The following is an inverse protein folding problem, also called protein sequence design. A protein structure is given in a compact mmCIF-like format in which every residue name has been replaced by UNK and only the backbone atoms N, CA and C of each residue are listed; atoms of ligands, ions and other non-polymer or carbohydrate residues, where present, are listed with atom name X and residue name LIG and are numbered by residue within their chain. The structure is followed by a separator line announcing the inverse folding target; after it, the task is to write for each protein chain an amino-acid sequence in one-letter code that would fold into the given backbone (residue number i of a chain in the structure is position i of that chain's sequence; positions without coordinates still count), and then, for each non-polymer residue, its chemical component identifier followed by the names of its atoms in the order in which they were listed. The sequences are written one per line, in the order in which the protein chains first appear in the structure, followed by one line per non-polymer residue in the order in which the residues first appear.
data_IF_213385786652
#
_entry.id   IF_213385786652
#
_cell.length_a   1.000
_cell.length_b   1.000
_cell.length_c   1.000
_cell.angle_alpha   90.00
_cell.angle_beta   90.00
_cell.angle_gamma   90.00
#
_symmetry.space_group_name_H-M   'P 1'
#
loop_
_entity.id
_entity.type
_entity.pdbx_description
1 polymer ?
#
# COMPACT_ATOMS: atom_id res chain seq x y z
N UNK A 1 -96.84 -34.44 -6.33
CA UNK A 1 -97.22 -33.16 -5.32
C UNK A 1 -96.33 -32.34 -4.71
N UNK A 2 -96.78 -31.23 -4.27
CA UNK A 2 -96.14 -30.40 -3.65
C UNK A 2 -95.52 -31.29 -2.03
N UNK A 3 -94.69 -31.07 -1.18
CA UNK A 3 -93.92 -29.50 -0.72
C UNK A 3 -92.49 -29.72 -0.26
N UNK A 4 -91.50 -28.94 -0.64
CA UNK A 4 -91.24 -27.64 0.13
C UNK A 4 -90.77 -28.41 2.07
N UNK A 5 -89.57 -27.78 2.24
CA UNK A 5 -89.01 -27.25 3.07
C UNK A 5 -87.73 -26.85 3.56
N UNK A 6 -87.15 -26.13 3.20
CA UNK A 6 -85.39 -26.10 4.42
C UNK A 6 -85.53 -25.48 5.74
N UNK A 7 -84.72 -25.08 6.39
CA UNK A 7 -82.88 -24.73 5.87
C UNK A 7 -82.53 -25.21 6.85
N UNK A 8 -80.65 -25.29 6.59
CA UNK A 8 -79.95 -23.87 7.51
C UNK A 8 -78.22 -24.47 7.34
N UNK A 9 -77.88 -23.22 7.00
CA UNK A 9 -76.34 -22.88 7.69
C UNK A 9 -75.38 -24.21 8.01
N UNK A 10 -74.12 -23.94 7.76
CA UNK A 10 -72.88 -22.89 7.29
C UNK A 10 -71.94 -23.50 7.27
N UNK A 11 -70.43 -22.89 6.82
CA UNK A 11 -70.35 -21.74 6.40
C UNK A 11 -68.66 -21.68 5.46
N UNK A 12 -68.75 -20.77 4.09
CA UNK A 12 -68.04 -20.59 3.69
C UNK A 12 -65.92 -20.19 4.28
N UNK A 13 -65.49 -20.50 3.32
CA UNK A 13 -64.73 -19.64 2.88
C UNK A 13 -63.62 -19.72 1.56
N UNK A 14 -63.39 -18.62 1.15
CA UNK A 14 -62.27 -18.59 -0.28
C UNK A 14 -60.95 -18.67 -0.08
N UNK A 15 -60.26 -18.62 -1.23
CA UNK A 15 -59.12 -19.65 -2.12
C UNK A 15 -58.49 -17.89 -2.56
N UNK A 16 -57.91 -17.55 -1.89
CA UNK A 16 -57.27 -15.54 -2.22
C UNK A 16 -56.13 -15.99 -3.36
N UNK A 17 -55.92 -15.42 -4.26
CA UNK A 17 -54.49 -15.11 -5.57
C UNK A 17 -53.56 -14.95 -4.93
N UNK A 18 -52.46 -15.72 -5.37
CA UNK A 18 -51.04 -15.23 -5.27
C UNK A 18 -50.26 -15.47 -6.66
N UNK A 19 -50.30 -13.84 -6.53
CA UNK A 19 -48.67 -13.10 -7.41
C UNK A 19 -47.38 -13.66 -7.35
N UNK A 20 -47.18 -14.84 -7.62
CA UNK A 20 -45.93 -15.43 -7.18
C UNK A 20 -45.18 -14.56 -7.91
N UNK A 21 -44.50 -13.78 -8.17
CA UNK A 21 -43.74 -12.88 -8.47
C UNK A 21 -42.29 -13.89 -8.64
N UNK A 22 -41.47 -13.71 -10.03
CA UNK A 22 -39.95 -14.10 -9.79
C UNK A 22 -39.60 -13.76 -8.68
N UNK A 23 -38.34 -14.27 -8.13
CA UNK A 23 -37.39 -14.12 -7.34
C UNK A 23 -36.70 -12.68 -8.30
N UNK A 24 -36.72 -11.66 -8.03
CA UNK A 24 -35.31 -10.65 -8.26
C UNK A 24 -34.65 -11.19 -7.43
N UNK A 25 -34.11 -11.99 -7.79
CA UNK A 25 -32.44 -12.20 -7.20
C UNK A 25 -32.05 -10.80 -7.36
N UNK A 26 -31.84 -10.52 -6.01
CA UNK A 26 -31.22 -9.10 -5.65
C UNK A 26 -29.93 -8.99 -6.67
N UNK A 27 -30.15 -8.24 -7.69
CA UNK A 27 -28.81 -7.39 -8.09
C UNK A 27 -28.12 -6.77 -6.88
N UNK A 28 -27.61 -7.34 -5.87
CA UNK A 28 -26.56 -7.24 -4.95
C UNK A 28 -25.62 -7.71 -5.54
N UNK A 29 -24.89 -6.76 -7.04
CA UNK A 29 -23.51 -6.78 -7.44
C UNK A 29 -23.26 -5.89 -6.25
N UNK A 30 -23.01 -6.44 -5.29
CA UNK A 30 -21.63 -6.14 -4.07
C UNK A 30 -20.62 -5.57 -5.03
N UNK A 31 -20.71 -4.71 -5.58
CA UNK A 31 -19.52 -3.68 -6.02
C UNK A 31 -18.00 -3.86 -5.19
N UNK A 32 -17.48 -5.39 -4.85
CA UNK A 32 -16.73 -5.38 -2.82
C UNK A 32 -15.19 -4.45 -3.48
N UNK A 33 -16.00 -3.33 -2.84
CA UNK A 33 -14.41 -2.71 -2.88
C UNK A 33 -13.38 -2.90 -2.13
N UNK A 34 -12.22 -3.70 -2.74
CA UNK A 34 -11.11 -4.01 -1.84
C UNK A 34 -10.14 -2.77 -1.78
N UNK A 35 -10.68 -1.88 -0.56
CA UNK A 35 -10.06 -0.99 -0.30
C UNK A 35 -8.71 -1.16 0.40
N UNK A 36 -8.29 -2.54 0.84
CA UNK A 36 -6.56 -2.63 0.91
C UNK A 36 -5.82 -2.61 0.04
N UNK A 37 -6.00 -3.41 -1.47
CA UNK A 37 -5.72 -3.55 -2.75
C UNK A 37 -5.50 -1.60 -3.32
N UNK A 38 -6.63 -1.10 -3.27
CA UNK A 38 -6.86 -0.10 -3.40
C UNK A 38 -6.26 0.84 -2.63
N UNK A 39 -6.13 0.72 -1.50
CA UNK A 39 -5.12 1.52 -0.60
C UNK A 39 -3.47 1.69 -0.80
N UNK A 40 -3.14 0.33 -1.52
CA UNK A 40 -1.72 0.01 -1.47
C UNK A 40 -1.52 0.70 -3.03
N UNK A 41 -2.21 0.39 -4.18
CA UNK A 41 -1.83 1.37 -5.24
C UNK A 41 -1.80 2.81 -5.22
N UNK A 42 -3.09 3.36 -4.66
CA UNK A 42 -3.17 4.30 -4.44
C UNK A 42 -2.80 5.61 -3.22
N UNK A 43 -1.87 5.03 -2.59
CA UNK A 43 -1.37 5.55 -1.41
C UNK A 43 0.40 5.10 -1.51
N UNK A 44 0.55 3.61 -1.44
CA UNK A 44 1.49 3.08 -0.97
C UNK A 44 2.27 2.48 -2.45
N UNK A 45 2.06 2.49 -3.68
CA UNK A 45 2.75 2.62 -4.86
C UNK A 45 3.63 3.58 -5.28
N UNK A 46 5.10 2.99 -4.94
CA UNK A 46 6.14 4.26 -5.04
C UNK A 46 6.11 4.76 -6.65
N UNK A 47 5.57 4.39 -7.45
CA UNK A 47 5.15 4.43 -8.67
C UNK A 47 4.40 6.03 -8.75
N UNK A 48 3.57 5.88 -7.94
CA UNK A 48 2.95 7.10 -7.86
C UNK A 48 3.65 8.67 -6.99
N UNK A 49 4.96 8.26 -6.58
CA UNK A 49 5.50 9.52 -5.33
C UNK A 49 6.10 10.42 -6.53
N UNK A 50 6.64 10.48 -7.68
CA UNK A 50 6.77 11.61 -8.76
C UNK A 50 6.29 11.53 -10.25
N UNK A 51 5.05 12.69 -9.93
CA UNK A 51 4.22 12.67 -10.92
C UNK A 51 4.83 12.61 -12.37
N UNK A 52 5.69 13.68 -12.82
CA UNK A 52 6.77 13.71 -14.10
C UNK A 52 7.08 12.31 -14.83
N UNK A 53 6.49 11.34 -14.45
CA UNK A 53 6.69 10.12 -15.22
C UNK A 53 8.12 9.15 -15.39
N UNK A 54 8.60 9.70 -15.13
CA UNK A 54 9.90 8.77 -14.92
C UNK A 54 9.39 7.70 -13.78
N UNK A 55 9.73 6.13 -13.81
CA UNK A 55 9.56 5.50 -12.92
C UNK A 55 11.03 5.52 -11.79
N UNK A 56 10.86 5.56 -10.77
CA UNK A 56 11.66 5.86 -9.32
C UNK A 56 13.11 5.33 -9.71
N UNK A 57 14.57 5.68 -9.44
CA UNK A 57 15.55 4.82 -9.55
C UNK A 57 15.90 3.95 -8.56
N UNK A 58 14.84 3.71 -7.50
CA UNK A 58 14.47 3.13 -6.77
C UNK A 58 12.95 2.96 -5.49
N UNK A 59 12.62 1.39 -5.66
CA UNK A 59 11.45 1.62 -4.75
C UNK A 59 11.48 0.70 -3.51
N UNK A 60 11.32 0.67 -2.03
CA UNK A 60 11.25 -0.20 -1.25
C UNK A 60 9.93 -0.42 -0.69
N UNK A 61 9.05 -1.50 -0.38
CA UNK A 61 7.57 -1.71 -0.28
C UNK A 61 8.12 -2.20 1.18
N UNK A 62 8.47 -1.57 2.46
CA UNK A 62 7.65 -2.76 3.39
C UNK A 62 6.62 -3.02 3.51
N UNK A 63 5.80 -4.29 3.37
CA UNK A 63 4.72 -4.83 3.74
C UNK A 63 4.41 -5.61 4.84
N UNK A 64 3.48 -5.80 5.89
CA UNK A 64 3.79 -6.67 6.76
C UNK A 64 3.77 -8.43 6.06
N UNK A 65 3.21 -9.14 6.86
CA UNK A 65 3.18 -10.62 6.93
C UNK A 65 2.49 -10.74 5.70
N UNK A 66 1.39 -12.31 5.22
CA UNK A 66 0.87 -12.85 4.37
C UNK A 66 -0.18 -12.54 3.79
N UNK A 67 -0.74 -11.12 5.01
CA UNK A 67 -1.90 -10.26 4.68
C UNK A 67 -1.43 -9.31 4.48
N UNK A 68 -0.63 -8.68 3.90
CA UNK A 68 0.08 -7.81 2.93
C UNK A 68 -0.18 -6.32 3.82
N UNK A 69 -0.43 -5.93 5.04
CA UNK A 69 -0.52 -4.76 5.83
C UNK A 69 0.79 -3.79 5.11
N UNK A 70 0.13 -2.21 4.61
CA UNK A 70 1.19 -1.30 4.59
C UNK A 70 2.15 -0.86 5.65
N UNK A 71 3.46 -1.28 5.94
CA UNK A 71 4.28 -0.48 6.75
C UNK A 71 4.76 0.86 6.23
N UNK A 72 5.44 0.76 4.98
CA UNK A 72 6.12 1.88 4.52
C UNK A 72 6.28 1.54 3.21
N UNK A 73 6.07 2.60 2.15
CA UNK A 73 6.73 2.46 0.69
C UNK A 73 7.66 3.71 0.81
N UNK A 74 8.58 3.72 0.24
CA UNK A 74 9.67 4.48 -0.02
C UNK A 74 10.06 4.50 -1.77
N UNK A 75 9.82 5.50 -2.64
CA UNK A 75 10.52 5.71 -3.60
C UNK A 75 11.46 7.15 -3.79
N UNK A 76 12.68 6.27 -5.03
CA UNK A 76 14.07 7.83 -5.11
C UNK A 76 13.87 7.84 -6.37
N UNK A 77 13.83 9.35 -6.30
CA UNK A 77 14.12 10.09 -7.89
C UNK A 77 15.36 10.27 -8.00
N UNK A 78 15.95 10.11 -9.29
CA UNK A 78 17.46 10.64 -9.17
C UNK A 78 16.95 12.13 -10.37
N UNK A 79 17.98 12.97 -9.71
CA UNK A 79 18.29 14.42 -10.63
C UNK A 79 16.99 15.33 -9.89
N UNK A 80 15.55 16.01 -11.07
CA UNK A 80 15.11 17.00 -10.92
C UNK A 80 13.68 16.87 -10.95
N UNK A 81 13.10 16.90 -9.69
CA UNK A 81 11.48 16.72 -9.57
C UNK A 81 10.78 18.07 -10.30
N UNK A 82 9.20 17.78 -10.28
CA UNK A 82 8.45 18.63 -11.13
C UNK A 82 8.46 19.88 -10.39
N UNK A 83 8.72 19.59 -9.16
CA UNK A 83 8.77 20.87 -7.99
C UNK A 83 9.59 21.85 -7.62
N UNK A 84 10.88 21.36 -8.66
CA UNK A 84 12.16 22.25 -9.08
C UNK A 84 12.13 23.50 -9.83
N UNK A 85 12.63 24.56 -8.64
CA UNK A 85 12.31 25.91 -9.46
C UNK A 85 13.39 26.65 -9.34
N UNK A 86 13.69 27.84 -9.94
CA UNK A 86 15.03 28.52 -9.69
C UNK A 86 16.07 28.63 -9.48
N UNK A 87 17.18 28.09 -8.50
CA UNK A 87 18.59 27.26 -8.21
C UNK A 87 18.32 25.80 -7.92
N UNK A 88 17.37 25.64 -7.93
CA UNK A 88 17.36 24.19 -7.29
C UNK A 88 17.09 23.56 -8.49
N UNK A 89 16.34 23.93 -9.55
CA UNK A 89 16.35 23.47 -10.72
C UNK A 89 17.93 23.65 -11.92
N UNK A 90 18.02 24.21 -11.47
CA UNK A 90 19.76 24.91 -11.92
C UNK A 90 21.13 23.55 -11.68
N UNK A 91 20.59 23.53 -10.28
CA UNK A 91 21.59 22.28 -9.21
C UNK A 91 20.92 20.72 -9.49
N UNK A 92 19.73 20.63 -9.72
CA UNK A 92 18.92 19.13 -9.22
C UNK A 92 19.81 17.92 -9.66
N UNK A 93 20.71 17.76 -10.99
CA UNK A 93 21.09 17.16 -11.92
C UNK A 93 21.68 15.63 -11.09
N UNK A 94 22.31 15.91 -9.78
CA UNK A 94 23.20 14.94 -9.11
C UNK A 94 22.27 14.49 -8.00
N UNK A 95 20.93 15.44 -7.63
CA UNK A 95 20.21 15.19 -6.39
C UNK A 95 19.70 13.69 -6.25
N UNK A 96 19.23 13.10 -5.30
CA UNK A 96 18.43 11.82 -4.78
C UNK A 96 17.36 12.23 -3.79
N UNK A 97 16.36 12.60 -4.60
CA UNK A 97 14.93 12.73 -3.71
C UNK A 97 14.54 11.62 -3.51
N UNK A 98 14.25 11.48 -2.32
CA UNK A 98 13.36 9.99 -1.82
C UNK A 98 12.09 10.92 -0.88
N UNK A 99 10.89 9.57 -1.27
CA UNK A 99 9.59 10.40 -0.82
C UNK A 99 9.42 8.83 0.10
N UNK A 100 8.62 9.30 1.26
CA UNK A 100 8.31 8.30 1.82
C UNK A 100 6.29 8.37 2.22
N UNK A 101 5.63 7.34 2.24
CA UNK A 101 4.26 7.39 3.02
C UNK A 101 4.67 6.09 3.85
N UNK A 102 4.36 6.19 4.94
CA UNK A 102 3.87 5.53 6.10
C UNK A 102 2.67 5.52 7.29
N UNK A 103 1.65 4.83 7.63
CA UNK A 103 1.36 5.20 8.62
C UNK A 103 1.64 5.41 9.61
N UNK A 104 1.23 6.43 10.81
CA UNK A 104 1.63 6.70 11.81
C UNK A 104 1.33 5.78 12.83
N UNK A 105 2.48 5.55 13.83
CA UNK A 105 2.54 4.48 15.22
C UNK A 105 2.88 5.28 16.18
N UNK A 106 2.15 4.51 17.29
CA UNK A 106 2.45 5.30 19.01
C UNK A 106 3.89 4.62 19.65
N UNK A 107 3.94 3.38 18.74
CA UNK A 107 5.45 3.09 19.44
C UNK A 107 5.07 1.59 20.06
N UNK A 108 4.48 1.55 20.64
CA UNK A 108 4.15 -0.10 21.57
C UNK A 108 3.09 -1.03 22.00
N UNK A 109 3.40 -2.12 21.67
CA UNK A 109 4.70 -2.73 21.17
C UNK A 109 5.13 -2.39 19.52
N UNK A 110 6.82 -2.45 19.56
CA UNK A 110 7.39 -2.32 18.22
C UNK A 110 6.93 -3.70 17.28
N UNK A 111 5.61 -3.38 16.70
CA UNK A 111 5.26 -4.43 15.64
C UNK A 111 5.00 -3.78 13.94
N UNK A 112 5.98 -4.01 13.20
CA UNK A 112 5.83 -2.66 12.36
C UNK A 112 4.77 -2.77 11.06
N UNK A 113 4.31 -3.87 11.54
CA UNK A 113 3.15 -4.84 10.47
C UNK A 113 1.42 -4.04 11.51
N UNK A 114 2.02 -3.83 12.80
CA UNK A 114 0.40 -2.80 13.03
C UNK A 114 0.12 -1.77 12.63
N UNK A 115 0.92 -1.04 12.08
CA UNK A 115 0.71 -0.02 11.43
C UNK A 115 -0.58 0.11 9.99
N UNK A 116 -0.08 -0.40 9.25
CA UNK A 116 -1.17 -1.14 8.23
C UNK A 116 -2.19 -2.10 8.71
N UNK A 117 -2.38 -2.84 9.96
CA UNK A 117 -3.14 -3.02 10.58
C UNK A 117 -4.11 -1.95 11.05
N UNK A 118 -4.00 -1.46 11.82
CA UNK A 118 -4.46 -0.29 12.29
C UNK A 118 -4.88 0.73 11.02
N UNK A 119 -4.60 1.07 10.23
CA UNK A 119 -4.88 1.78 8.72
C UNK A 119 -6.19 0.79 8.47
N UNK A 120 -5.97 -0.32 8.32
CA UNK A 120 -6.83 -1.29 7.48
C UNK A 120 -8.29 -1.66 8.31
N UNK A 121 -7.99 -1.60 9.43
CA UNK A 121 -9.08 -1.14 10.62
C UNK A 121 -10.00 0.04 10.78
N UNK A 122 -9.31 1.13 10.57
CA UNK A 122 -10.17 2.82 10.20
C UNK A 122 -10.96 2.29 9.04
N UNK A 123 -9.98 1.96 8.09
CA UNK A 123 -10.64 2.32 6.58
C UNK A 123 -11.89 1.30 6.36
N UNK A 124 -12.14 0.15 7.29
CA UNK A 124 -13.33 -0.58 7.13
C UNK A 124 -14.32 0.00 8.34
N UNK A 125 -13.87 0.48 9.26
CA UNK A 125 -14.65 1.06 10.38
C UNK A 125 -15.33 1.93 9.61
N UNK A 126 -14.82 3.03 8.92
CA UNK A 126 -15.27 4.22 8.15
C UNK A 126 -16.10 3.65 6.92
N UNK A 127 -16.54 2.51 6.84
CA UNK A 127 -17.33 1.91 5.63
C UNK A 127 -16.92 2.35 3.99
N UNK A 128 -15.59 2.36 4.04
CA UNK A 128 -15.24 2.64 2.37
C UNK A 128 -15.14 1.96 1.24
N UNK A 129 -16.78 2.33 0.23
CA UNK A 129 -16.81 1.97 -0.88
C UNK A 129 -16.51 2.15 -2.04
N UNK A 130 -15.80 2.97 -2.61
CA UNK A 130 -15.09 3.67 -3.22
C UNK A 130 -13.76 4.56 -3.29
N UNK A 131 -13.23 4.98 -4.35
CA UNK A 131 -12.00 5.54 -4.43
C UNK A 131 -12.19 7.06 -3.88
N UNK A 132 -13.71 7.71 -3.69
CA UNK A 132 -13.40 9.41 -3.22
C UNK A 132 -13.09 8.83 -1.90
N UNK A 133 -14.35 7.93 -1.39
CA UNK A 133 -14.53 7.79 -0.07
C UNK A 133 -13.01 7.25 0.55
N UNK A 134 -12.28 6.82 -0.50
CA UNK A 134 -10.92 5.96 0.03
C UNK A 134 -10.25 7.35 0.68
N UNK A 135 -10.06 8.13 -0.64
CA UNK A 135 -9.02 8.99 -0.82
C UNK A 135 -9.25 9.97 0.77
N UNK A 136 -10.28 10.38 0.93
CA UNK A 136 -11.18 11.13 2.19
C UNK A 136 -10.52 10.63 3.66
N UNK A 137 -11.08 9.24 3.78
CA UNK A 137 -10.59 8.67 4.51
C UNK A 137 -9.30 8.37 4.98
N UNK A 138 -7.88 8.49 3.57
CA UNK A 138 -6.58 8.58 4.04
C UNK A 138 -6.17 9.70 3.92
N UNK A 139 -7.06 11.14 3.67
CA UNK A 139 -6.73 12.26 4.32
C UNK A 139 -6.84 12.74 5.57
N UNK A 140 -8.23 12.23 6.37
CA UNK A 140 -8.57 12.37 8.04
C UNK A 140 -7.48 11.10 8.18
N UNK A 141 -7.01 10.21 8.20
CA UNK A 141 -5.82 9.16 9.05
C UNK A 141 -4.75 9.65 9.32
N UNK A 142 -3.93 11.18 8.55
CA UNK A 142 -3.25 11.63 8.81
C UNK A 142 -2.15 10.69 8.11
N UNK A 143 -1.90 9.99 7.40
CA UNK A 143 -0.67 9.20 7.02
C UNK A 143 0.66 10.40 6.44
N UNK A 144 1.86 9.87 7.26
CA UNK A 144 3.11 10.33 7.50
C UNK A 144 3.50 10.67 5.89
N UNK A 145 3.57 11.74 5.21
CA UNK A 145 3.93 12.20 3.83
C UNK A 145 5.19 12.46 3.74
N UNK A 146 6.20 12.04 3.62
CA UNK A 146 7.63 12.48 4.09
C UNK A 146 8.47 12.77 2.53
N UNK A 147 9.48 13.38 2.68
CA UNK A 147 10.59 14.11 2.07
C UNK A 147 11.94 13.55 2.67
N UNK A 148 13.00 13.65 1.42
CA UNK A 148 14.43 14.19 1.85
C UNK A 148 15.05 13.99 0.89
N UNK A 149 16.32 14.76 1.14
CA UNK A 149 17.46 14.90 -0.39
C UNK A 149 18.18 14.19 -0.18
N UNK A 150 18.43 12.52 -0.68
CA UNK A 150 19.49 11.93 0.06
C UNK A 150 20.97 12.14 0.39
N UNK A 151 21.25 12.46 -1.04
CA UNK A 151 22.62 13.56 -0.61
C UNK A 151 23.01 14.57 0.01
N UNK A 152 22.25 14.89 0.81
CA UNK A 152 22.49 15.41 1.99
C UNK A 152 22.04 14.80 3.53
N UNK A 153 21.98 13.34 3.63
CA UNK A 153 21.83 12.75 4.64
C UNK A 153 22.95 11.50 4.90
N UNK A 154 24.06 11.86 5.33
CA UNK A 154 25.27 11.63 5.25
C UNK A 154 25.02 9.80 5.84
N UNK A 155 24.36 9.35 6.75
CA UNK A 155 24.23 8.05 7.06
C UNK A 155 23.89 7.16 6.14
N UNK A 156 22.26 7.64 5.26
CA UNK A 156 21.93 7.27 3.80
C UNK A 156 22.90 7.08 2.83
N UNK A 157 23.57 7.84 2.74
CA UNK A 157 24.95 7.92 1.65
C UNK A 157 25.69 6.95 2.18
N UNK A 158 26.10 6.94 3.47
CA UNK A 158 27.78 6.16 3.26
C UNK A 158 26.65 4.48 3.46
N UNK A 159 25.69 4.42 3.27
CA UNK A 159 24.99 3.07 2.80
C UNK A 159 25.25 2.92 1.45
N UNK A 160 25.15 3.97 0.48
CA UNK A 160 25.00 3.56 -0.91
C UNK A 160 26.40 3.73 -1.39
N UNK A 161 27.46 4.38 -0.99
CA UNK A 161 28.81 4.06 -1.00
C UNK A 161 29.34 3.45 -0.46
N UNK A 162 28.93 2.38 0.76
CA UNK A 162 29.34 1.06 1.01
C UNK A 162 29.03 0.25 -0.24
N UNK A 163 28.12 -0.30 -0.60
CA UNK A 163 27.69 -1.25 -2.15
C UNK A 163 26.99 -0.32 -3.50
N UNK A 164 28.10 0.55 -3.72
CA UNK A 164 27.97 1.66 -5.39
C UNK A 164 27.27 0.13 -6.25
N UNK A 165 27.16 -0.47 -6.23
CA UNK A 165 26.46 -1.58 -7.24
C UNK A 165 25.20 -2.40 -6.84
N UNK A 166 24.94 -2.45 -5.77
CA UNK A 166 23.75 -3.31 -4.68
C UNK A 166 24.57 -4.47 -5.20
N UNK A 167 25.42 -4.58 -5.38
CA UNK A 167 26.23 -5.95 -5.77
C UNK A 167 25.50 -7.27 -5.25
N UNK A 168 24.93 -7.59 -4.28
CA UNK A 168 24.32 -8.50 -4.12
C UNK A 168 23.21 -9.25 -5.31
N UNK A 169 22.75 -8.15 -5.96
CA UNK A 169 21.95 -8.42 -7.20
C UNK A 169 22.60 -9.22 -8.33
N UNK A 170 23.88 -8.60 -8.60
CA UNK A 170 24.55 -9.73 -9.28
C UNK A 170 25.12 -10.77 -8.55
N UNK A 171 25.10 -11.22 -7.45
CA UNK A 171 25.62 -12.42 -6.77
C UNK A 171 24.41 -13.41 -6.56
N UNK A 172 24.91 -15.02 -7.46
CA UNK A 172 23.73 -15.83 -6.93
C UNK A 172 23.38 -15.96 -5.50
N UNK A 173 22.12 -15.67 -4.89
CA UNK A 173 21.27 -16.18 -3.50
C UNK A 173 21.95 -17.53 -3.25
N UNK A 174 22.67 -17.89 -3.22
CA UNK A 174 22.71 -19.32 -2.12
C UNK A 174 22.05 -19.13 -1.29
N UNK A 175 21.26 -19.84 -1.17
CA UNK A 175 20.23 -20.30 -0.09
C UNK A 175 21.56 -20.90 0.92
N UNK A 176 21.29 -20.56 1.89
CA UNK A 176 22.26 -20.79 3.28
C UNK A 176 22.06 -22.12 3.56
N UNK A 177 22.80 -22.75 3.81
CA UNK A 177 22.61 -24.32 4.11
C UNK A 177 22.62 -24.33 5.58
N UNK A 178 21.04 -23.96 5.55
CA UNK A 178 20.63 -24.28 6.94
C UNK A 178 19.15 -24.19 6.56
N UNK A 179 18.13 -25.05 7.51
CA UNK A 179 17.09 -25.17 6.93
C UNK A 179 16.20 -23.85 6.88
N UNK A 180 15.94 -23.60 6.45
CA UNK A 180 15.02 -22.06 6.16
C UNK A 180 14.25 -21.74 7.21
N UNK A 181 14.68 -21.07 8.37
CA UNK A 181 13.76 -21.08 9.47
C UNK A 181 12.65 -20.66 9.25
N UNK A 182 11.58 -21.63 8.77
CA UNK A 182 10.43 -21.18 8.13
C UNK A 182 9.39 -20.23 9.05
N UNK A 183 9.97 -19.00 8.84
CA UNK A 183 9.26 -17.52 9.53
C UNK A 183 7.56 -17.76 8.98
N UNK A 184 6.96 -18.55 9.28
CA UNK A 184 5.25 -18.27 9.11
C UNK A 184 5.02 -16.71 9.48
N UNK A 185 4.38 -15.94 9.03
CA UNK A 185 3.98 -14.97 8.54
C UNK A 185 5.28 -13.88 9.04
N UNK A 186 6.26 -14.23 8.36
CA UNK A 186 7.39 -13.23 8.05
C UNK A 186 6.62 -11.74 7.27
N UNK A 187 7.42 -10.73 7.56
CA UNK A 187 7.16 -9.50 7.33
C UNK A 187 7.79 -9.19 5.72
N UNK A 188 7.27 -9.03 4.17
CA UNK A 188 7.86 -8.77 3.09
C UNK A 188 8.00 -7.09 2.67
N UNK A 189 9.66 -7.13 2.37
CA UNK A 189 10.13 -6.39 1.72
C UNK A 189 10.03 -6.84 0.09
N UNK A 190 9.53 -5.61 -0.42
CA UNK A 190 9.44 -5.57 -2.45
C UNK A 190 10.74 -4.45 -2.51
N UNK A 191 11.87 -5.05 -2.82
CA UNK A 191 13.10 -3.83 -3.49
C UNK A 191 12.96 -3.80 -4.74
N UNK A 192 13.56 -2.48 -5.14
CA UNK A 192 13.57 -2.61 -6.91
C UNK A 192 14.90 -1.47 -6.70
N UNK A 193 15.59 -2.22 -7.75
CA UNK A 193 17.06 -0.78 -8.08
C UNK A 193 16.98 -1.04 -9.70
N UNK A 194 16.94 0.24 -10.10
CA UNK A 194 17.61 0.80 -11.87
C UNK A 194 18.08 1.38 -12.20
N UNK A 195 19.40 0.40 -12.15
CA UNK A 195 20.87 1.09 -12.76
C UNK A 195 21.12 1.72 -13.74
N UNK A 196 20.39 1.19 -15.03
CA UNK A 196 20.49 2.29 -16.33
C UNK A 196 19.17 1.83 -16.81
N UNK A 197 18.93 2.26 -18.05
CA UNK A 197 17.37 1.95 -18.39
C UNK A 197 17.01 0.54 -19.03
N UNK A 198 18.07 -0.41 -19.28
CA UNK A 198 18.21 -1.58 -19.26
C UNK A 198 18.40 -2.71 -18.13
N UNK A 199 19.04 -1.89 -16.89
CA UNK A 199 18.98 -3.01 -15.76
C UNK A 199 17.95 -2.70 -14.73
N UNK A 200 17.03 -3.55 -14.65
CA UNK A 200 15.91 -3.14 -13.14
C UNK A 200 16.23 -5.03 -12.77
N UNK A 201 16.50 -4.46 -11.18
CA UNK A 201 16.61 -5.69 -10.14
C UNK A 201 15.26 -5.27 -9.19
N UNK A 202 14.91 -6.61 -8.81
CA UNK A 202 14.26 -7.27 -8.16
C UNK A 202 14.35 -7.87 -7.12
N UNK A 203 13.98 -7.58 -5.72
CA UNK A 203 13.84 -8.16 -4.61
C UNK A 203 12.71 -8.17 -4.32
N UNK A 204 11.91 -10.07 -3.50
CA UNK A 204 10.69 -9.93 -3.39
C UNK A 204 11.05 -10.90 -1.88
N UNK A 205 10.70 -10.63 -0.49
CA UNK A 205 11.31 -11.69 0.41
C UNK A 205 11.08 -11.14 1.88
N UNK A 206 12.04 -11.45 2.56
CA UNK A 206 11.61 -11.56 3.93
C UNK A 206 12.77 -10.48 4.65
N UNK A 207 13.21 -9.66 5.59
CA UNK A 207 14.47 -9.13 5.62
C UNK A 207 15.14 -9.94 6.30
N UNK A 208 15.80 -11.10 5.97
CA UNK A 208 16.55 -11.84 6.28
C UNK A 208 18.34 -11.31 6.04
N UNK A 209 19.02 -11.67 7.46
CA UNK A 209 20.67 -11.40 7.42
C UNK A 209 21.30 -11.73 6.03
N UNK A 210 21.90 -10.46 5.65
CA UNK A 210 23.04 -10.86 4.50
C UNK A 210 22.08 -10.81 3.23
N UNK A 211 20.53 -10.48 3.76
CA UNK A 211 19.82 -10.12 2.24
C UNK A 211 19.71 -9.03 1.66
N UNK A 212 19.10 -8.29 0.48
CA UNK A 212 18.48 -7.10 0.09
C UNK A 212 17.86 -6.66 0.78
N UNK A 213 17.06 -7.80 1.66
CA UNK A 213 15.60 -7.27 2.20
C UNK A 213 16.36 -6.59 4.14
N UNK A 214 17.41 -6.99 4.11
CA UNK A 214 17.86 -6.31 5.53
C UNK A 214 18.65 -5.07 4.94
N UNK A 215 19.12 -4.93 4.18
CA UNK A 215 19.99 -3.78 3.23
C UNK A 215 19.00 -2.78 3.28
N UNK A 216 17.54 -3.19 2.18
CA UNK A 216 16.49 -2.05 2.23
C UNK A 216 15.93 -1.50 4.03
N UNK A 217 16.06 -2.31 4.76
CA UNK A 217 15.40 -2.03 6.14
C UNK A 217 16.21 -0.93 6.80
N UNK A 218 17.61 -1.24 6.88
CA UNK A 218 18.71 -0.57 7.02
C UNK A 218 18.78 0.27 6.14
N UNK A 219 18.60 0.48 5.25
CA UNK A 219 18.48 2.50 4.52
C UNK A 219 17.45 2.69 4.65
N UNK A 220 16.83 2.14 4.84
CA UNK A 220 14.93 2.70 5.46
C UNK A 220 15.35 3.58 6.77
N UNK A 221 15.98 2.92 7.50
CA UNK A 221 16.56 3.50 8.48
C UNK A 221 17.39 4.36 9.27
N UNK A 222 18.30 4.77 8.09
CA UNK A 222 19.16 5.35 7.71
C UNK A 222 18.61 6.79 7.44
N UNK A 223 17.47 6.81 6.96
CA UNK A 223 17.18 8.02 6.34
C UNK A 223 15.95 8.79 7.56
N UNK A 224 15.84 7.85 8.73
CA UNK A 224 14.72 8.07 9.83
C UNK A 224 15.33 9.59 10.43
N UNK A 225 16.54 10.00 10.68
CA UNK A 225 16.92 11.58 11.06
C UNK A 225 16.85 12.66 9.72
N UNK A 226 16.39 12.47 8.89
CA UNK A 226 16.94 13.44 7.81
C UNK A 226 15.20 13.38 7.26
N UNK A 227 14.01 12.63 7.03
CA UNK A 227 12.85 13.02 7.15
C UNK A 227 11.99 14.40 7.40
N UNK A 228 11.72 15.02 6.29
CA UNK A 228 10.67 16.18 7.02
C UNK A 228 9.43 16.05 5.73
N UNK A 229 8.67 16.34 6.80
CA UNK A 229 6.93 16.86 5.71
C UNK A 229 7.14 17.52 4.63
N UNK A 230 6.86 16.71 3.19
CA UNK A 230 7.23 16.38 2.55
C UNK A 230 5.95 17.76 1.67
N UNK A 231 6.58 19.11 1.02
CA UNK A 231 6.49 19.86 0.00
C UNK A 231 5.19 19.72 -1.19
N UNK A 232 5.03 18.27 -1.37
CA UNK A 232 4.86 17.62 -2.40
C UNK A 232 2.99 17.16 -2.90
N UNK A 233 2.15 17.33 -3.18
CA UNK A 233 1.05 16.68 -2.96
C UNK A 233 0.96 15.16 -3.05
N UNK A 234 0.71 14.95 -2.36
CA UNK A 234 0.57 13.46 -1.53
C UNK A 234 -0.48 12.23 -2.75
N UNK A 235 -0.03 11.23 -2.97
CA UNK A 235 -0.50 10.50 -3.92
C UNK A 235 -1.57 10.20 -3.98
N UNK A 236 -2.53 10.09 -3.03
CA UNK A 236 -3.80 9.70 -2.63
C UNK A 236 -4.77 11.19 -2.58
N UNK A 237 -4.30 12.15 -2.98
CA UNK A 237 -4.90 13.74 -3.17
C UNK A 237 -4.69 14.52 -4.24
N UNK A 238 -4.28 13.61 -5.48
CA UNK A 238 -4.78 13.59 -6.78
C UNK A 238 -4.73 12.64 -7.51
N UNK A 239 -6.11 13.74 -8.67
CA UNK A 239 -7.26 12.49 -9.25
C UNK A 239 -6.35 11.65 -10.11
#
# INVERSE_FOLDING_TARGET
MYDKKLPLLSVTLCIFAAVLSSPAQAQHADNDYDYRERTRELAFDPQRFFPEGTRPWMEIIYSGDDYGFPVYSIAIQKGCTSDDTGEARRNCGNRLIARMVRAPFDGEPLRPRNRGQVLFGYLFDEGVGDDLALRDALARYQLEWLETDVSGCEPAMALLEADPVLSFFATQLTPSEGIPQLALHADKIRFVHRGSYLSETTYYGWAAPESPGEWAVQFAQSLEACWRPASSIAPWERD
#
